data_IF_651007938337
#
_entry.id   IF_651007938337
#
_cell.length_a   1.000
_cell.length_b   1.000
_cell.length_c   1.000
_cell.angle_alpha   90.00
_cell.angle_beta   90.00
_cell.angle_gamma   90.00
#
_symmetry.space_group_name_H-M   'P 1'
#
loop_
_entity.id
_entity.type
_entity.pdbx_description
1 polymer ?
#
# COMPACT_ATOMS: atom_id res chain seq x y z
N UNK A 1 54.04 -52.67 32.75
CA UNK A 1 54.40 -51.08 32.59
C UNK A 1 54.26 -50.57 31.21
N UNK A 2 55.37 -50.92 30.28
CA UNK A 2 55.41 -50.12 29.36
C UNK A 2 55.10 -50.06 28.04
N UNK A 3 53.95 -51.10 28.05
CA UNK A 3 52.87 -51.03 27.07
C UNK A 3 51.72 -49.89 27.03
N UNK A 4 51.47 -49.88 28.67
CA UNK A 4 50.49 -49.00 28.48
C UNK A 4 50.52 -47.47 28.53
N UNK A 5 51.95 -47.08 28.63
CA UNK A 5 52.44 -45.97 27.95
C UNK A 5 52.12 -45.84 26.35
N UNK A 6 52.40 -46.47 25.79
CA UNK A 6 52.56 -46.66 24.40
C UNK A 6 51.03 -45.63 23.66
N UNK A 7 49.63 -47.11 24.21
CA UNK A 7 48.85 -47.15 23.89
C UNK A 7 48.04 -46.14 24.07
N UNK A 8 48.79 -44.73 25.20
CA UNK A 8 48.28 -43.48 25.65
C UNK A 8 48.42 -42.49 24.82
N UNK A 9 49.97 -42.67 24.20
CA UNK A 9 50.26 -41.59 23.27
C UNK A 9 49.85 -41.78 21.88
N UNK A 10 49.28 -43.11 21.21
CA UNK A 10 48.77 -43.19 20.22
C UNK A 10 47.29 -42.83 20.20
N UNK A 11 46.81 -43.00 21.12
CA UNK A 11 45.16 -42.48 21.55
C UNK A 11 45.20 -41.01 21.21
N UNK A 12 46.55 -40.32 22.20
CA UNK A 12 46.41 -38.60 22.08
C UNK A 12 46.60 -38.28 20.74
N UNK A 13 47.61 -39.26 19.64
CA UNK A 13 47.82 -38.46 18.95
C UNK A 13 46.42 -38.38 17.07
N UNK A 14 45.92 -39.06 17.64
CA UNK A 14 44.79 -39.33 16.92
C UNK A 14 43.58 -38.12 17.18
N UNK A 15 43.57 -37.86 18.09
CA UNK A 15 42.59 -36.69 18.39
C UNK A 15 42.88 -35.54 18.48
N UNK A 16 44.43 -35.18 17.54
CA UNK A 16 44.99 -33.86 16.82
C UNK A 16 44.69 -33.65 15.07
N UNK A 17 44.45 -34.30 15.03
CA UNK A 17 44.11 -35.21 13.17
C UNK A 17 42.64 -34.29 12.76
N UNK A 18 41.65 -33.95 13.61
CA UNK A 18 40.26 -33.81 13.08
C UNK A 18 39.61 -32.12 13.14
N UNK A 19 41.16 -31.30 13.38
CA UNK A 19 40.71 -29.80 12.99
C UNK A 19 40.20 -30.01 11.12
N UNK A 20 39.18 -30.31 11.07
CA UNK A 20 38.38 -29.80 9.39
C UNK A 20 38.74 -28.04 10.11
N UNK A 21 39.48 -27.68 8.61
CA UNK A 21 39.41 -25.71 8.80
C UNK A 21 37.73 -25.62 8.47
N UNK A 22 37.21 -25.45 9.70
CA UNK A 22 35.60 -25.03 9.38
C UNK A 22 35.77 -24.20 8.12
N UNK A 23 34.50 -24.25 7.17
CA UNK A 23 34.62 -23.82 5.70
C UNK A 23 33.78 -22.35 6.67
N UNK A 24 34.70 -21.55 7.09
CA UNK A 24 33.77 -19.94 7.48
C UNK A 24 33.24 -20.07 5.78
N UNK A 25 32.25 -20.34 5.64
CA UNK A 25 31.29 -19.24 4.38
C UNK A 25 31.40 -18.30 5.18
N UNK A 26 32.01 -17.06 4.56
CA UNK A 26 32.10 -15.84 4.95
C UNK A 26 30.68 -15.71 4.13
N UNK A 27 29.38 -15.78 4.92
CA UNK A 27 28.31 -14.97 5.17
C UNK A 27 29.03 -13.65 3.87
N UNK A 28 29.13 -13.33 3.31
CA UNK A 28 29.36 -11.96 2.58
C UNK A 28 27.83 -11.54 3.40
N UNK A 29 27.84 -10.48 4.71
CA UNK A 29 26.72 -9.48 4.75
C UNK A 29 26.80 -8.56 3.74
N UNK A 30 25.70 -8.43 2.74
CA UNK A 30 25.30 -8.33 1.67
C UNK A 30 25.43 -6.41 2.26
N UNK A 31 26.01 -5.78 1.76
CA UNK A 31 25.83 -4.46 2.54
C UNK A 31 24.24 -3.73 2.39
N UNK A 32 23.61 -3.79 3.63
CA UNK A 32 22.53 -3.66 3.56
C UNK A 32 21.92 -2.13 2.59
N UNK A 33 21.21 -1.80 2.04
CA UNK A 33 21.14 -0.54 1.15
C UNK A 33 20.21 0.32 2.49
N UNK A 34 20.76 1.26 2.06
CA UNK A 34 20.37 2.90 3.04
C UNK A 34 19.70 3.50 2.12
N UNK A 35 18.34 3.83 2.36
CA UNK A 35 17.63 5.20 1.95
C UNK A 35 17.64 5.99 3.26
N UNK A 36 18.60 7.69 2.89
CA UNK A 36 18.78 8.12 3.99
C UNK A 36 17.55 9.18 3.97
N UNK A 37 16.58 9.03 4.44
CA UNK A 37 15.08 9.67 4.32
C UNK A 37 15.61 11.46 5.11
N UNK A 38 16.39 11.21 6.22
CA UNK A 38 16.25 12.56 6.56
C UNK A 38 17.30 13.28 6.00
N UNK A 39 17.94 12.77 5.14
CA UNK A 39 19.02 13.73 4.12
C UNK A 39 18.34 13.89 2.75
N UNK A 40 17.01 13.30 2.54
CA UNK A 40 15.76 13.09 1.34
C UNK A 40 14.97 14.45 2.12
N UNK A 41 14.61 14.81 3.01
CA UNK A 41 13.44 15.74 3.70
C UNK A 41 14.63 17.33 3.80
N UNK A 42 15.97 17.14 3.56
CA UNK A 42 16.72 18.61 3.80
C UNK A 42 17.01 18.85 2.04
N UNK A 43 17.18 17.93 1.22
CA UNK A 43 17.68 18.28 0.01
C UNK A 43 16.44 18.12 -1.27
N UNK A 44 15.15 19.22 -0.77
CA UNK A 44 13.72 19.65 -1.57
C UNK A 44 14.54 20.37 -2.94
N UNK A 45 13.30 19.51 -3.85
CA UNK A 45 13.41 19.58 -5.76
C UNK A 45 12.24 20.48 -5.35
N UNK A 46 12.36 21.33 -6.74
CA UNK A 46 11.34 22.06 -6.94
C UNK A 46 10.50 21.26 -7.45
N UNK A 47 10.52 19.85 -8.02
CA UNK A 47 9.17 19.20 -8.95
C UNK A 47 9.75 17.62 -9.05
N UNK A 48 8.98 16.73 -8.84
CA UNK A 48 9.22 15.59 -9.82
C UNK A 48 8.48 15.61 -11.55
N UNK A 49 8.97 15.30 -11.81
CA UNK A 49 8.12 15.06 -13.45
C UNK A 49 7.40 13.65 -13.69
N UNK A 50 6.50 13.43 -14.46
CA UNK A 50 5.84 12.53 -14.75
C UNK A 50 6.39 11.86 -15.56
N UNK A 51 7.00 12.36 -16.69
CA UNK A 51 7.71 11.93 -17.91
C UNK A 51 9.50 11.63 -17.16
N UNK A 52 9.06 11.03 -15.94
CA UNK A 52 10.86 10.87 -15.54
C UNK A 52 10.49 9.44 -15.14
N UNK A 53 9.45 9.12 -14.87
CA UNK A 53 8.58 7.55 -14.91
C UNK A 53 7.39 7.24 -15.63
N UNK A 54 7.30 7.89 -16.41
CA UNK A 54 6.07 7.35 -16.95
C UNK A 54 6.37 7.33 -18.97
N UNK A 55 6.09 5.97 -19.23
CA UNK A 55 6.19 6.08 -21.20
C UNK A 55 5.35 6.66 -21.93
N UNK A 56 3.76 6.61 -21.09
CA UNK A 56 2.53 6.51 -21.97
C UNK A 56 1.73 7.44 -20.81
N UNK A 57 0.70 7.78 -21.17
CA UNK A 57 -0.61 8.01 -20.28
C UNK A 57 -1.96 7.60 -21.15
N UNK A 58 -3.31 7.18 -20.88
CA UNK A 58 -4.10 6.60 -21.16
C UNK A 58 -5.23 7.80 -20.47
N UNK A 59 -6.11 8.53 -21.36
CA UNK A 59 -7.44 9.23 -20.53
C UNK A 59 -8.31 8.16 -20.93
N UNK A 60 -9.19 7.64 -19.93
CA UNK A 60 -10.25 6.75 -19.63
C UNK A 60 -11.38 7.32 -19.14
N UNK A 61 -12.11 7.97 -20.00
CA UNK A 61 -13.92 8.43 -19.04
C UNK A 61 -14.88 7.57 -18.96
N UNK A 62 -15.20 7.17 -17.86
CA UNK A 62 -15.94 6.20 -17.23
C UNK A 62 -17.18 6.26 -18.31
N UNK A 63 -17.79 5.86 -18.78
CA UNK A 63 -19.12 5.72 -19.24
C UNK A 63 -20.63 5.55 -18.15
N UNK A 64 -21.38 6.08 -18.68
CA UNK A 64 -22.67 6.49 -16.98
C UNK A 64 -23.13 5.75 -17.30
N UNK A 65 -23.80 4.81 -16.56
CA UNK A 65 -24.84 3.81 -16.95
C UNK A 65 -25.99 3.96 -15.29
N UNK A 66 -27.18 4.52 -15.36
CA UNK A 66 -28.38 4.77 -14.85
C UNK A 66 -28.63 3.65 -13.52
N UNK A 67 -28.08 2.14 -14.25
CA UNK A 67 -28.00 1.13 -12.87
C UNK A 67 -26.97 1.27 -12.30
N UNK A 68 -25.72 1.82 -12.35
CA UNK A 68 -24.57 2.02 -11.50
C UNK A 68 -24.34 3.31 -11.18
N UNK A 69 -25.13 4.10 -10.44
CA UNK A 69 -24.32 5.59 -9.94
C UNK A 69 -23.57 5.43 -8.70
N UNK A 70 -22.63 5.89 -8.91
CA UNK A 70 -21.72 5.69 -7.75
C UNK A 70 -21.08 7.29 -7.50
N UNK A 71 -20.66 7.58 -6.26
CA UNK A 71 -19.88 8.87 -6.33
C UNK A 71 -18.12 8.57 -5.79
N UNK A 72 -17.97 7.88 -5.44
CA UNK A 72 -16.38 6.99 -5.31
C UNK A 72 -16.04 6.14 -5.70
N UNK A 73 -14.65 5.92 -5.97
CA UNK A 73 -13.69 4.52 -6.22
C UNK A 73 -12.96 3.98 -5.42
N UNK A 74 -13.41 3.18 -4.83
CA UNK A 74 -12.37 2.43 -3.55
C UNK A 74 -11.23 1.60 -4.22
N UNK A 75 -11.38 1.05 -5.16
CA UNK A 75 -10.17 0.06 -5.62
C UNK A 75 -10.38 0.40 -7.40
N UNK A 76 -9.64 0.39 -8.24
CA UNK A 76 -8.67 -0.14 -9.64
C UNK A 76 -8.09 -1.12 -9.36
N UNK A 77 -8.44 -2.57 -10.47
CA UNK A 77 -7.41 -3.20 -10.83
C UNK A 77 -7.36 -3.28 -12.13
N UNK A 78 -6.32 -3.53 -12.93
CA UNK A 78 -6.14 -3.89 -14.43
C UNK A 78 -5.20 -5.26 -14.59
N UNK A 79 -6.40 -5.51 -15.89
CA UNK A 79 -5.55 -6.53 -16.86
C UNK A 79 -5.73 -6.85 -18.36
N UNK A 80 -4.55 -6.20 -18.74
CA UNK A 80 -4.56 -5.85 -20.57
C UNK A 80 -5.71 -4.78 -20.48
N UNK A 81 -6.64 -5.02 -21.41
CA UNK A 81 -7.64 -4.17 -22.00
C UNK A 81 -8.81 -4.13 -20.78
N UNK A 82 -8.39 -4.98 -19.59
CA UNK A 82 -10.20 -4.69 -18.68
C UNK A 82 -9.26 -3.63 -17.79
N UNK A 83 -10.36 -2.79 -17.17
CA UNK A 83 -10.88 -2.28 -16.03
C UNK A 83 -11.43 -2.58 -14.79
N UNK A 84 -11.16 -2.92 -14.02
CA UNK A 84 -11.86 -3.52 -12.35
C UNK A 84 -12.18 -2.48 -11.38
N UNK A 85 -13.07 -1.72 -11.33
CA UNK A 85 -13.45 -1.27 -10.40
C UNK A 85 -14.85 -1.39 -9.10
N UNK A 86 -13.73 -0.93 -7.85
CA UNK A 86 -15.26 -0.76 -6.62
C UNK A 86 -15.60 0.17 -6.61
N UNK A 87 -16.89 0.59 -7.12
CA UNK A 87 -18.05 1.82 -6.72
C UNK A 87 -18.71 1.59 -5.52
N UNK A 88 -18.13 2.96 -4.93
CA UNK A 88 -19.24 2.81 -3.34
C UNK A 88 -18.87 1.58 -2.05
N UNK A 89 -18.24 0.57 -2.29
CA UNK A 89 -18.13 -0.23 -1.70
C UNK A 89 -19.20 -1.26 -2.06
N UNK A 90 -20.18 -0.32 -2.67
CA UNK A 90 -21.25 -1.97 -3.61
C UNK A 90 -21.34 -2.79 -4.63
N UNK A 91 -20.81 -2.05 -5.54
CA UNK A 91 -20.22 -2.98 -6.67
C UNK A 91 -19.11 -2.74 -7.28
N UNK A 92 -19.12 -4.05 -7.61
CA UNK A 92 -17.49 -4.16 -8.61
C UNK A 92 -18.22 -4.57 -10.24
N UNK A 93 -17.45 -3.40 -10.82
CA UNK A 93 -17.90 -2.75 -12.20
C UNK A 93 -16.48 -3.22 -13.61
N UNK A 94 -16.51 -3.70 -14.48
CA UNK A 94 -15.42 -4.06 -15.62
C UNK A 94 -15.54 -2.94 -16.37
N UNK A 95 -14.91 -2.19 -16.82
CA UNK A 95 -14.68 -1.03 -18.17
C UNK A 95 -13.66 -1.97 -19.23
N UNK A 96 -13.92 -1.31 -20.28
CA UNK A 96 -12.58 -1.61 -21.31
C UNK A 96 -11.95 -0.20 -21.01
N UNK A 97 -10.65 -0.58 -21.79
CA UNK A 97 -9.68 0.81 -22.13
C UNK A 97 -10.04 1.87 -22.68
N UNK A 98 -11.06 1.62 -23.21
CA UNK A 98 -11.83 3.29 -23.63
C UNK A 98 -13.20 3.43 -22.63
N UNK A 99 -13.39 3.37 -21.28
CA UNK A 99 -14.06 3.65 -20.61
C UNK A 99 -15.77 2.92 -20.35
N UNK A 100 -15.75 1.93 -21.47
CA UNK A 100 -16.94 1.38 -21.45
C UNK A 100 -17.50 0.31 -20.98
N UNK A 101 -18.23 0.20 -20.25
CA UNK A 101 -18.96 -0.36 -18.77
C UNK A 101 -18.88 -1.86 -20.20
N UNK A 102 -18.72 -3.09 -19.27
CA UNK A 102 -18.51 -4.28 -20.07
C UNK A 102 -19.75 -5.26 -19.08
N UNK A 103 -19.52 -5.13 -17.64
CA UNK A 103 -20.46 -6.01 -17.17
C UNK A 103 -20.63 -5.39 -15.36
N UNK A 104 -21.07 -6.03 -14.38
CA UNK A 104 -21.00 -5.76 -13.15
C UNK A 104 -20.46 -7.43 -12.69
N UNK A 105 -19.58 -7.26 -11.76
CA UNK A 105 -18.94 -9.24 -11.29
C UNK A 105 -19.26 -9.39 -9.96
N UNK A 106 -20.64 -9.87 -9.72
CA UNK A 106 -21.17 -10.47 -8.83
C UNK A 106 -22.25 -9.35 -8.08
N UNK A 107 -22.46 -9.02 -7.42
CA UNK A 107 -23.60 -8.56 -7.12
C UNK A 107 -23.81 -8.72 -5.13
N UNK A 108 -24.02 -7.08 -5.10
CA UNK A 108 -24.74 -7.06 -3.11
C UNK A 108 -25.98 -7.81 -3.11
N UNK A 109 -25.50 -8.71 -1.78
CA UNK A 109 -26.74 -9.04 -1.19
C UNK A 109 -26.32 -10.73 -0.26
N UNK A 110 -27.24 -11.04 0.05
CA UNK A 110 -27.19 -11.97 1.29
C UNK A 110 -26.84 -13.42 1.07
N UNK A 111 -26.89 -13.44 -0.49
CA UNK A 111 -26.92 -14.88 -1.04
C UNK A 111 -25.69 -15.63 -0.81
N UNK A 112 -25.72 -16.82 -1.15
CA UNK A 112 -23.87 -17.51 -1.04
C UNK A 112 -23.09 -17.15 -1.61
N UNK A 113 -23.65 -16.77 -3.15
CA UNK A 113 -22.66 -16.28 -4.38
C UNK A 113 -22.90 -14.66 -3.98
N UNK A 114 -22.71 -13.77 -3.19
CA UNK A 114 -23.28 -12.30 -3.32
C UNK A 114 -22.26 -11.80 -2.18
N UNK A 115 -21.59 -10.68 -2.16
CA UNK A 115 -21.19 -9.85 -1.27
C UNK A 115 -21.90 -8.94 -0.62
N UNK A 116 -21.97 -8.96 0.34
CA UNK A 116 -22.56 -7.58 1.46
C UNK A 116 -21.72 -6.58 1.13
N UNK A 117 -20.73 -6.22 0.86
CA UNK A 117 -19.61 -5.08 1.10
C UNK A 117 -18.47 -5.91 0.37
N UNK A 118 -17.93 -4.71 -0.57
CA UNK A 118 -16.47 -4.81 -1.70
C UNK A 118 -15.53 -4.19 -0.78
N UNK A 119 -14.97 -4.68 0.10
CA UNK A 119 -13.76 -3.98 0.96
C UNK A 119 -12.42 -3.96 0.21
N UNK A 120 -12.35 -4.52 -0.97
CA UNK A 120 -11.36 -4.67 -1.89
C UNK A 120 -11.46 -5.81 -3.44
N UNK A 121 -10.63 -5.31 -4.00
CA UNK A 121 -10.33 -6.29 -5.08
C UNK A 121 -9.41 -7.11 -5.58
N UNK A 122 -9.09 -7.83 -6.33
CA UNK A 122 -8.01 -7.91 -6.79
C UNK A 122 -8.25 -9.34 -8.06
N UNK A 123 -7.26 -9.51 -9.12
CA UNK A 123 -7.18 -10.06 -10.01
C UNK A 123 -6.41 -11.29 -10.29
N UNK A 124 -6.75 -12.19 -10.74
CA UNK A 124 -5.52 -13.33 -11.45
C UNK A 124 -5.92 -13.39 -12.82
N UNK A 125 -5.02 -13.13 -13.62
CA UNK A 125 -5.02 -12.70 -14.63
C UNK A 125 -4.82 -14.03 -15.71
N UNK A 126 -4.16 -15.18 -14.82
CA UNK A 126 -4.24 -16.20 -15.50
C UNK A 126 -4.82 -17.26 -15.45
N UNK A 127 -5.89 -17.36 -14.33
CA UNK A 127 -7.13 -17.86 -14.73
C UNK A 127 -8.78 -17.13 -14.47
N UNK A 128 -8.30 -15.67 -15.56
CA UNK A 128 -9.46 -14.83 -15.43
C UNK A 128 -10.18 -14.44 -14.54
N UNK A 129 -10.03 -14.35 -13.18
CA UNK A 129 -10.51 -14.08 -11.99
C UNK A 129 -10.91 -12.66 -11.41
N UNK A 130 -11.81 -12.39 -10.68
CA UNK A 130 -11.84 -11.53 -9.71
C UNK A 130 -12.32 -12.35 -8.69
N UNK A 131 -10.95 -11.88 -7.69
CA UNK A 131 -11.72 -12.12 -6.34
C UNK A 131 -11.86 -10.80 -5.35
N UNK A 132 -13.08 -11.13 -5.05
CA UNK A 132 -14.13 -10.06 -3.99
C UNK A 132 -13.55 -9.93 -2.35
N UNK A 133 -13.13 -8.94 -2.13
CA UNK A 133 -13.31 -8.91 -0.27
C UNK A 133 -14.24 -8.72 -0.27
N UNK A 134 -15.27 -9.69 0.74
CA UNK A 134 -16.79 -9.16 1.14
C UNK A 134 -16.78 -9.48 2.73
N UNK A 135 -17.29 -8.80 3.57
CA UNK A 135 -17.59 -9.60 4.88
C UNK A 135 -17.37 -7.83 6.09
N UNK A 136 -18.56 -8.20 6.60
CA UNK A 136 -18.92 -7.23 8.08
C UNK A 136 -18.31 -7.82 9.33
N UNK A 137 -17.14 -7.56 10.14
CA UNK A 137 -17.10 -7.85 11.53
C UNK A 137 -17.38 -9.58 11.96
N UNK A 138 -18.12 -10.05 11.15
CA UNK A 138 -17.96 -11.33 11.68
C UNK A 138 -18.09 -12.80 10.98
N UNK A 139 -18.06 -12.42 9.46
CA UNK A 139 -17.90 -13.28 8.42
C UNK A 139 -16.64 -12.95 7.35
N UNK A 140 -15.70 -13.12 7.83
CA UNK A 140 -14.23 -12.22 5.98
C UNK A 140 -14.79 -13.62 5.13
N UNK A 141 -15.53 -12.99 4.04
CA UNK A 141 -15.20 -13.94 3.19
C UNK A 141 -14.77 -13.44 1.38
N UNK A 142 -13.91 -14.41 0.66
CA UNK A 142 -13.84 -13.77 -0.22
C UNK A 142 -14.13 -14.84 -1.30
N UNK A 143 -14.77 -13.90 -2.26
CA UNK A 143 -15.30 -14.64 -3.27
C UNK A 143 -15.07 -14.52 -4.59
N UNK A 144 -14.66 -15.75 -5.36
CA UNK A 144 -14.30 -15.51 -6.99
C UNK A 144 -15.58 -15.77 -8.09
N UNK A 145 -14.93 -15.01 -8.88
CA UNK A 145 -15.88 -14.68 -10.02
C UNK A 145 -15.11 -14.61 -11.03
N UNK A 146 -16.04 -15.25 -12.51
CA UNK A 146 -15.13 -14.31 -13.43
C UNK A 146 -15.03 -13.17 -13.93
N UNK A 147 -13.86 -12.77 -14.84
CA UNK A 147 -14.33 -11.68 -16.03
C UNK A 147 -15.99 -11.20 -15.93
N UNK A 148 -16.65 -12.10 -16.63
CA UNK A 148 -17.85 -12.20 -16.87
C UNK A 148 -18.93 -11.68 -16.01
N UNK A 149 -18.37 -12.19 -14.13
CA UNK A 149 -19.38 -12.17 -13.07
C UNK A 149 -19.65 -13.10 -12.80
N UNK A 150 -19.48 -14.48 -13.24
CA UNK A 150 -20.41 -15.73 -13.26
C UNK A 150 -19.03 -16.07 -11.50
N UNK A 151 -20.08 -16.49 -10.67
CA UNK A 151 -19.35 -17.02 -9.18
C UNK A 151 -18.70 -18.49 -9.69
N UNK A 152 -17.24 -18.39 -9.38
CA UNK A 152 -16.85 -19.35 -9.64
C UNK A 152 -16.13 -20.46 -7.87
N UNK A 153 -16.67 -19.59 -6.77
CA UNK A 153 -16.67 -20.47 -5.20
C UNK A 153 -16.34 -19.41 -4.45
N UNK A 154 -16.18 -19.64 -3.25
CA UNK A 154 -15.60 -18.79 -2.03
C UNK A 154 -14.74 -19.31 -0.81
N UNK A 155 -13.57 -18.68 -0.89
CA UNK A 155 -12.62 -19.06 0.20
C UNK A 155 -13.61 -18.29 1.58
N UNK A 156 -13.27 -19.07 3.21
CA UNK A 156 -13.67 -18.60 3.91
C UNK A 156 -12.19 -17.92 4.67
N UNK A 157 -11.86 -16.51 4.54
CA UNK A 157 -10.46 -16.44 5.37
C UNK A 157 -10.15 -17.22 7.14
N UNK A 158 -9.53 -17.35 7.13
CA UNK A 158 -9.15 -18.14 8.17
C UNK A 158 -9.07 -17.71 9.75
N UNK A 159 -8.93 -16.81 9.88
CA UNK A 159 -9.51 -15.94 10.90
C UNK A 159 -10.52 -14.92 11.02
N UNK A 160 -11.33 -14.93 11.93
CA UNK A 160 -12.30 -13.45 12.46
C UNK A 160 -11.47 -12.56 12.57
N UNK A 161 -10.92 -11.18 11.85
CA UNK A 161 -10.42 -10.62 11.69
C UNK A 161 -11.44 -9.58 11.87
N UNK A 162 -11.52 -8.63 12.74
CA UNK A 162 -12.06 -7.39 13.21
C UNK A 162 -11.52 -6.54 11.53
N UNK A 163 -12.51 -6.53 10.85
CA UNK A 163 -12.91 -5.32 10.24
C UNK A 163 -12.93 -4.07 10.53
N UNK A 164 -11.97 -3.44 11.13
CA UNK A 164 -12.39 -2.19 11.54
C UNK A 164 -12.71 -1.32 10.12
N UNK A 165 -13.98 -0.35 10.64
CA UNK A 165 -14.55 0.61 10.05
C UNK A 165 -13.54 1.60 9.18
N UNK A 166 -12.17 1.30 8.32
CA UNK A 166 -11.42 2.10 8.03
C UNK A 166 -11.86 2.44 6.59
N UNK A 167 -11.57 3.25 6.26
CA UNK A 167 -11.53 3.78 4.71
C UNK A 167 -10.93 3.20 3.50
N UNK A 168 -9.97 2.62 3.88
CA UNK A 168 -8.86 2.23 3.32
C UNK A 168 -9.31 0.83 2.37
N UNK A 169 -9.53 0.90 1.30
CA UNK A 169 -9.42 -0.04 -0.01
C UNK A 169 -8.27 -0.90 0.02
N UNK A 170 -7.23 -1.23 0.54
CA UNK A 170 -6.02 -1.53 0.33
C UNK A 170 -5.62 -2.90 1.31
N UNK A 171 -6.75 -3.61 1.69
CA UNK A 171 -6.61 -4.45 2.81
C UNK A 171 -6.50 -5.81 2.55
N UNK A 172 -6.73 -5.96 1.27
CA UNK A 172 -6.41 -7.28 0.18
C UNK A 172 -5.91 -6.77 -0.79
N UNK A 173 -4.99 -7.93 -1.15
CA UNK A 173 -4.50 -7.91 -2.35
C UNK A 173 -4.71 -9.74 -3.42
N UNK A 174 -4.19 -10.03 -4.14
CA UNK A 174 -3.52 -11.25 -4.80
C UNK A 174 -2.43 -11.60 -6.01
N UNK A 175 -1.34 -11.86 -5.41
CA UNK A 175 -0.34 -11.85 -6.25
C UNK A 175 0.49 -13.13 -6.08
N UNK A 176 0.75 -13.81 -7.46
CA UNK A 176 1.93 -14.98 -7.47
C UNK A 176 1.12 -16.36 -6.35
N UNK A 177 0.16 -16.17 -6.69
CA UNK A 177 -0.71 -17.19 -6.23
C UNK A 177 -1.15 -17.48 -4.22
N UNK A 178 -0.81 -16.05 -3.91
CA UNK A 178 -1.20 -15.45 -2.85
C UNK A 178 -2.02 -14.97 -2.10
N UNK A 179 -3.14 -14.90 -1.46
CA UNK A 179 -3.89 -13.75 -0.64
C UNK A 179 -3.30 -13.37 0.20
N UNK A 180 -3.23 -11.68 -0.14
CA UNK A 180 -2.58 -10.63 1.36
C UNK A 180 -3.03 -10.04 1.97
N UNK A 181 -3.71 -10.47 2.79
CA UNK A 181 -4.42 -9.64 4.20
C UNK A 181 -3.69 -9.14 4.70
N UNK A 182 -4.14 -7.63 4.56
CA UNK A 182 -3.49 -6.44 6.07
C UNK A 182 -4.63 -6.06 7.16
N UNK A 183 -4.50 -5.70 7.78
CA UNK A 183 -5.41 -5.08 8.75
C UNK A 183 -5.01 -3.95 9.62
N UNK A 184 -5.35 -3.09 10.15
CA UNK A 184 -5.31 -2.15 11.35
C UNK A 184 -5.70 -2.93 12.39
N UNK A 185 -4.72 -2.84 13.55
CA UNK A 185 -5.71 -2.84 14.71
C UNK A 185 -5.82 -2.10 15.99
N UNK A 186 -6.72 -1.79 16.90
CA UNK A 186 -6.78 -1.13 17.47
C UNK A 186 -5.62 -0.87 18.93
N UNK A 187 -5.06 -0.32 18.98
CA UNK A 187 -4.11 -0.34 20.47
C UNK A 187 -3.81 -1.77 21.68
N UNK A 188 -5.41 -1.23 22.49
CA UNK A 188 -6.10 -1.94 22.91
C UNK A 188 -5.96 -3.78 22.89
N UNK A 189 -5.96 -3.52 21.45
CA UNK A 189 -5.87 -5.27 20.57
C UNK A 189 -4.46 -5.85 20.43
N UNK A 190 -3.17 -5.07 20.65
CA UNK A 190 -1.71 -4.79 19.91
C UNK A 190 -1.42 -5.37 21.31
N UNK A 191 -0.79 -6.63 20.90
CA UNK A 191 -0.25 -7.84 22.05
C UNK A 191 -1.52 -8.81 22.50
N UNK A 192 -2.24 -8.98 21.95
CA UNK A 192 -3.26 -10.25 21.65
C UNK A 192 -2.15 -10.99 20.53
N UNK A 193 -2.31 -11.79 19.81
CA UNK A 193 -1.66 -13.00 19.42
C UNK A 193 -2.58 -12.30 17.19
N UNK A 194 -2.60 -11.34 17.40
CA UNK A 194 -3.36 -10.31 16.53
C UNK A 194 -1.81 -10.13 15.07
N UNK A 195 -2.34 -10.33 13.97
CA UNK A 195 -1.66 -10.40 12.51
C UNK A 195 -1.80 -9.21 12.24
N UNK A 196 -0.85 -8.13 11.55
CA UNK A 196 -1.32 -7.21 10.54
C UNK A 196 -0.94 -7.30 9.42
N UNK A 197 -0.08 -8.49 8.69
CA UNK A 197 -0.50 -9.02 7.42
C UNK A 197 -0.56 -10.75 7.68
N UNK A 198 -1.44 -11.34 6.70
CA UNK A 198 -1.05 -12.54 7.10
C UNK A 198 -1.24 -12.92 5.24
N UNK A 199 -0.66 -13.66 5.07
CA UNK A 199 -0.43 -14.60 3.33
C UNK A 199 -0.87 -16.19 3.56
N UNK A 200 -2.26 -16.20 2.38
CA UNK A 200 -3.33 -17.35 2.52
C UNK A 200 -2.37 -18.07 0.86
N UNK A 201 -2.37 -19.37 0.95
CA UNK A 201 -2.82 -19.83 -0.72
C UNK A 201 -4.12 -20.46 -0.70
N UNK A 202 -4.42 -20.57 -2.16
CA UNK A 202 -5.36 -20.53 -2.59
C UNK A 202 -6.43 -21.60 -2.67
N UNK A 203 -6.29 -22.48 -1.45
CA UNK A 203 -6.62 -23.05 -0.60
C UNK A 203 -7.37 -22.73 0.70
N UNK A 204 -7.29 -21.74 1.17
CA UNK A 204 -7.10 -20.71 2.46
C UNK A 204 -6.05 -21.48 3.31
N UNK A 205 -5.10 -22.25 3.20
CA UNK A 205 -4.20 -22.05 4.04
C UNK A 205 -3.15 -21.25 4.72
N UNK A 206 -2.84 -20.73 6.17
CA UNK A 206 -2.22 -19.67 6.28
C UNK A 206 -1.04 -20.20 5.76
N UNK A 207 -0.62 -19.48 5.14
CA UNK A 207 1.05 -19.54 5.05
C UNK A 207 2.30 -19.02 6.01
N UNK A 208 2.15 -17.47 5.82
CA UNK A 208 2.88 -16.66 6.77
C UNK A 208 1.79 -15.54 8.00
N UNK A 209 2.26 -15.08 9.13
CA UNK A 209 1.42 -14.29 9.51
C UNK A 209 2.26 -13.38 10.16
N UNK A 210 2.48 -11.79 10.42
CA UNK A 210 3.58 -10.99 10.67
C UNK A 210 2.71 -10.03 11.77
N UNK A 211 3.46 -9.93 12.66
CA UNK A 211 3.12 -9.48 13.98
C UNK A 211 3.81 -8.39 13.99
N UNK A 212 3.46 -7.21 14.33
CA UNK A 212 3.90 -6.05 15.18
C UNK A 212 4.82 -6.55 16.17
N UNK A 213 5.81 -5.76 16.67
CA UNK A 213 6.66 -6.22 17.61
C UNK A 213 6.89 -4.98 18.38
N UNK A 214 5.08 -4.43 18.82
CA UNK A 214 5.32 -3.43 19.72
C UNK A 214 5.89 -3.99 21.28
N UNK A 215 6.61 -3.14 21.72
CA UNK A 215 6.94 -3.60 23.30
C UNK A 215 5.83 -3.72 24.14
N UNK A 216 5.56 -4.55 24.66
CA UNK A 216 4.75 -5.24 25.68
C UNK A 216 4.31 -4.12 26.73
N UNK A 217 5.55 -3.51 27.51
CA UNK A 217 5.76 -2.26 28.67
C UNK A 217 5.19 -1.40 28.35
N UNK A 218 5.00 -1.14 26.48
CA UNK A 218 4.22 0.10 26.16
C UNK A 218 3.06 0.70 26.31
N UNK A 219 2.32 -1.07 26.48
CA UNK A 219 0.82 -1.27 26.80
C UNK A 219 0.14 -0.71 27.87
N UNK A 220 0.94 -0.56 29.25
CA UNK A 220 0.40 0.05 29.97
C UNK A 220 -0.13 1.45 30.26
N UNK A 221 0.66 2.53 29.44
CA UNK A 221 0.41 3.49 29.26
C UNK A 221 -0.62 3.90 28.11
N UNK A 222 -0.94 3.03 27.18
CA UNK A 222 -1.86 3.60 25.76
C UNK A 222 -3.22 2.79 26.49
N UNK A 223 -3.20 1.83 27.25
CA UNK A 223 -4.15 1.54 28.17
C UNK A 223 -4.67 2.73 28.79
N UNK A 224 -4.16 3.09 29.49
CA UNK A 224 -4.64 4.54 30.45
C UNK A 224 -5.37 5.73 29.69
N UNK A 225 -5.38 5.61 28.18
CA UNK A 225 -5.02 6.80 27.60
C UNK A 225 -5.70 7.06 26.10
N UNK A 226 -5.64 5.57 25.74
CA UNK A 226 -5.83 5.71 24.57
C UNK A 226 -7.25 4.82 23.92
N UNK A 227 -7.85 4.73 24.93
CA UNK A 227 -9.48 4.21 24.83
C UNK A 227 -10.75 4.74 26.04
N UNK A 228 -11.66 5.44 24.90
CA UNK A 228 -12.56 6.00 25.61
C UNK A 228 -13.79 6.66 24.65
N UNK A 229 -14.98 6.60 25.02
CA UNK A 229 -15.71 7.94 24.65
C UNK A 229 -15.42 8.98 25.30
N UNK A 230 -14.91 9.96 25.07
CA UNK A 230 -15.00 11.19 26.09
C UNK A 230 -16.50 11.62 26.39
N UNK A 231 -16.53 12.60 27.06
CA UNK A 231 -17.76 13.14 27.68
C UNK A 231 -18.87 13.63 26.58
N UNK A 232 -18.40 13.77 25.49
CA UNK A 232 -18.38 14.42 23.95
C UNK A 232 -18.77 13.42 22.90
N UNK A 233 -18.91 11.99 23.37
CA UNK A 233 -19.46 10.92 22.01
C UNK A 233 -17.71 10.68 21.19
N UNK A 234 -16.55 11.62 21.29
CA UNK A 234 -15.35 11.28 20.49
C UNK A 234 -14.55 9.98 20.82
N UNK A 235 -14.51 9.07 19.91
CA UNK A 235 -13.67 8.36 19.58
C UNK A 235 -12.22 8.61 19.81
N UNK A 236 -10.97 8.09 20.83
CA UNK A 236 -9.85 8.76 20.95
C UNK A 236 -9.58 7.30 20.18
N UNK A 237 -9.09 7.07 19.08
CA UNK A 237 -8.20 5.88 18.94
C UNK A 237 -6.66 6.16 18.45
N UNK A 238 -6.28 5.44 18.81
CA UNK A 238 -4.61 5.36 18.29
C UNK A 238 -4.71 3.34 18.12
N UNK A 239 -4.67 3.94 16.68
CA UNK A 239 -4.62 2.47 15.85
C UNK A 239 -3.18 1.90 15.69
N UNK A 240 -2.74 1.04 15.42
CA UNK A 240 -1.77 0.68 14.60
C UNK A 240 -1.95 0.44 13.03
N UNK A 241 -1.25 1.16 12.27
CA UNK A 241 -1.93 0.98 10.95
C UNK A 241 -1.66 -0.32 10.20
N UNK A 242 -2.23 -0.81 9.42
CA UNK A 242 -1.74 -1.81 8.26
C UNK A 242 -0.66 -1.47 7.45
N UNK A 243 0.31 -2.70 7.81
CA UNK A 243 1.48 -2.31 6.96
C UNK A 243 1.54 -1.49 5.61
N UNK A 244 2.19 -0.58 5.25
CA UNK A 244 2.61 0.33 3.71
C UNK A 244 2.80 -1.27 3.16
N UNK A 245 2.05 -1.41 1.53
CA UNK A 245 2.83 -1.86 1.03
C UNK A 245 2.70 -1.11 -0.76
N UNK A 246 4.20 -2.15 -1.11
CA UNK A 246 4.18 -1.66 -2.61
C UNK A 246 4.91 -2.94 -3.54
N UNK A 247 4.02 -3.30 -4.66
CA UNK A 247 4.25 -4.37 -5.81
C UNK A 247 4.58 -3.91 -6.54
N UNK A 248 5.53 -4.13 -7.06
CA UNK A 248 6.31 -3.63 -8.04
C UNK A 248 6.84 -5.41 -8.95
N UNK A 249 6.32 -5.90 -10.53
CA UNK A 249 6.70 -6.71 -11.10
C UNK A 249 6.22 -7.63 -10.05
N UNK A 250 6.91 -8.59 -9.24
CA UNK A 250 6.81 -9.76 -8.31
C UNK A 250 7.74 -9.51 -7.18
N UNK A 251 8.19 -8.63 -7.23
CA UNK A 251 8.14 -7.90 -5.37
C UNK A 251 7.41 -7.63 -4.72
N UNK A 252 7.07 -8.18 -3.64
CA UNK A 252 5.79 -7.46 -2.74
C UNK A 252 6.94 -6.81 -1.74
N UNK A 253 6.68 -5.89 -1.56
CA UNK A 253 7.81 -4.47 -0.24
C UNK A 253 6.47 -4.10 0.27
N UNK A 254 7.05 -4.05 2.04
CA UNK A 254 6.31 -3.72 3.19
C UNK A 254 6.95 -2.92 4.56
N UNK A 255 6.53 -2.11 4.86
CA UNK A 255 6.75 -1.29 5.74
C UNK A 255 6.37 -1.29 7.07
N UNK A 256 6.40 -1.59 8.33
CA UNK A 256 5.15 -1.60 9.30
C UNK A 256 5.50 -0.62 10.25
N UNK A 257 4.57 -0.40 10.45
CA UNK A 257 4.99 1.30 11.58
C UNK A 257 5.77 1.29 12.33
N UNK A 258 6.02 2.11 12.69
CA UNK A 258 7.26 2.14 13.83
C UNK A 258 8.38 1.36 13.53
N UNK A 259 8.64 1.35 12.14
CA UNK A 259 9.89 0.13 11.82
C UNK A 259 10.07 0.78 11.07
N UNK A 260 11.99 0.75 11.45
CA UNK A 260 12.97 1.74 10.23
C UNK A 260 13.18 0.44 8.70
N UNK A 261 12.87 -0.09 8.45
CA UNK A 261 13.13 -1.46 7.54
C UNK A 261 11.51 -1.32 6.87
N UNK A 262 12.44 -1.47 4.82
CA UNK A 262 11.71 -1.94 3.89
C UNK A 262 11.48 -3.44 4.15
N UNK A 263 10.33 -4.24 4.14
CA UNK A 263 11.11 -5.49 4.36
C UNK A 263 10.10 -6.01 2.63
N UNK A 264 10.98 -7.23 1.81
CA UNK A 264 10.68 -7.72 1.04
C UNK A 264 10.36 -9.21 0.79
N UNK A 265 9.40 -9.42 0.87
CA UNK A 265 8.43 -10.99 1.46
C UNK A 265 9.01 -11.95 0.50
N UNK A 266 9.52 -12.77 0.65
CA UNK A 266 9.85 -14.30 -0.25
C UNK A 266 8.92 -15.27 -0.44
N UNK A 267 7.73 -15.48 -1.50
CA UNK A 267 6.97 -16.92 -1.35
C UNK A 267 7.82 -17.91 -1.18
N UNK A 268 8.95 -17.88 -1.56
CA UNK A 268 9.86 -19.54 -1.86
C UNK A 268 10.24 -20.28 0.03
N UNK A 269 10.86 -18.87 0.45
CA UNK A 269 11.07 -19.32 2.28
C UNK A 269 9.66 -18.69 3.06
N UNK A 270 8.92 -18.28 2.85
CA UNK A 270 7.77 -17.92 3.47
C UNK A 270 8.15 -16.98 4.37
N UNK A 271 9.46 -15.53 4.19
CA UNK A 271 9.73 -15.46 5.37
C UNK A 271 9.62 -13.86 5.14
N UNK A 272 9.87 -12.69 5.52
CA UNK A 272 10.38 -11.37 5.33
C UNK A 272 12.05 -11.13 5.33
N UNK A 273 12.54 -11.02 4.32
CA UNK A 273 14.06 -10.17 4.14
C UNK A 273 14.08 -8.68 4.33
N UNK A 274 15.15 -7.93 4.81
CA UNK A 274 15.29 -6.77 4.96
C UNK A 274 15.73 -6.64 3.61
N UNK A 275 15.37 -5.24 2.90
CA UNK A 275 15.77 -4.90 1.90
C UNK A 275 16.62 -3.66 1.79
N UNK A 276 15.78 -2.71 2.73
CA UNK A 276 16.57 -1.34 3.10
C UNK A 276 16.35 -1.44 4.27
N UNK A 277 16.88 -0.12 4.61
CA UNK A 277 16.92 0.63 6.26
C UNK A 277 16.61 1.82 5.66
N UNK A 278 15.63 2.62 6.22
CA UNK A 278 15.35 3.46 6.24
C UNK A 278 16.30 4.64 7.12
N UNK A 279 16.60 5.35 7.08
CA UNK A 279 18.08 6.36 7.94
C UNK A 279 16.64 7.62 8.30
N UNK A 280 16.98 7.45 9.31
CA UNK A 280 15.64 8.54 10.11
C UNK A 280 15.89 8.46 11.39
N UNK A 281 16.07 10.03 11.86
CA UNK A 281 15.95 9.99 13.58
C UNK A 281 14.66 9.97 14.27
N UNK A 282 13.85 9.58 13.70
CA UNK A 282 12.56 10.08 13.85
C UNK A 282 12.19 8.75 14.68
N UNK A 283 12.49 7.54 13.76
CA UNK A 283 11.86 6.66 13.88
C UNK A 283 11.72 5.82 15.37
N UNK A 284 12.84 6.13 16.01
CA UNK A 284 13.43 5.71 17.84
C UNK A 284 12.65 6.09 18.54
N UNK A 285 12.40 7.67 18.19
CA UNK A 285 11.64 8.38 19.42
C UNK A 285 9.97 8.10 19.46
N UNK A 286 9.25 7.51 18.78
CA UNK A 286 8.38 7.34 18.23
C UNK A 286 7.65 6.66 19.66
N UNK A 287 8.19 5.49 20.51
CA UNK A 287 7.40 4.83 21.35
C UNK A 287 7.77 5.93 22.69
N UNK A 288 8.92 6.41 22.17
CA UNK A 288 9.47 7.71 23.78
C UNK A 288 7.73 9.23 23.73
N UNK A 289 7.50 9.36 22.64
CA UNK A 289 6.57 10.46 21.77
C UNK A 289 5.55 9.80 22.50
N UNK A 290 5.01 9.06 21.86
CA UNK A 290 3.82 7.94 21.96
C UNK A 290 3.12 8.00 23.49
N UNK A 291 4.59 7.93 24.44
CA UNK A 291 4.70 7.88 25.69
C UNK A 291 4.34 9.40 26.33
N UNK A 292 4.50 10.39 25.70
CA UNK A 292 4.76 11.87 26.48
C UNK A 292 3.53 12.76 25.93
N UNK A 293 3.15 12.15 24.34
CA UNK A 293 1.93 13.32 23.87
C UNK A 293 0.54 12.62 24.05
N UNK A 294 0.00 13.51 24.38
CA UNK A 294 -1.38 14.01 25.08
C UNK A 294 -2.55 14.33 23.65
N UNK A 295 -2.19 14.69 22.40
CA UNK A 295 -2.37 14.82 21.06
C UNK A 295 -1.89 14.39 20.22
N UNK A 296 -2.05 13.88 18.87
CA UNK A 296 -1.66 13.85 17.78
C UNK A 296 -1.06 14.79 17.20
N UNK A 297 -1.15 16.35 17.17
CA UNK A 297 -0.73 17.25 16.96
C UNK A 297 0.66 17.79 17.47
N UNK A 298 0.82 17.05 18.63
CA UNK A 298 2.27 16.67 19.68
C UNK A 298 3.03 15.92 19.16
N UNK A 299 2.96 14.93 18.18
CA UNK A 299 4.10 14.37 17.29
C UNK A 299 4.44 14.70 16.38
N UNK A 300 5.99 14.44 16.84
CA UNK A 300 7.24 14.90 16.37
C UNK A 300 7.88 13.76 15.69
N UNK A 301 7.13 12.96 15.00
CA UNK A 301 7.54 11.88 13.96
C UNK A 301 7.41 12.17 12.67
N UNK A 302 8.25 11.01 12.32
CA UNK A 302 8.49 10.89 10.78
C UNK A 302 8.03 9.55 10.53
N UNK A 303 6.68 9.71 9.47
CA UNK A 303 5.83 8.50 9.13
C UNK A 303 6.05 7.86 7.87
N UNK A 304 5.80 6.95 7.27
CA UNK A 304 6.08 6.56 5.91
C UNK A 304 4.24 6.15 5.88
N UNK A 305 3.70 6.85 5.10
CA UNK A 305 2.02 6.81 4.45
C UNK A 305 1.90 5.85 3.57
N UNK A 306 2.88 6.23 2.37
CA UNK A 306 2.73 5.23 1.37
C UNK A 306 4.02 5.01 0.57
N UNK A 307 4.39 4.01 -0.49
CA UNK A 307 5.71 3.31 -1.09
C UNK A 307 4.73 2.74 -2.44
N UNK A 308 5.68 3.41 -2.92
CA UNK A 308 5.28 2.71 -4.55
C UNK A 308 6.73 2.76 -5.33
N UNK A 309 6.87 1.92 -6.64
CA UNK A 309 8.36 1.82 -7.25
C UNK A 309 8.18 1.70 -8.35
N UNK A 310 9.08 2.04 -9.30
CA UNK A 310 9.42 1.69 -10.79
C UNK A 310 10.86 0.77 -10.52
N UNK A 311 11.07 0.40 -11.74
CA UNK A 311 12.36 0.10 -12.32
C UNK A 311 13.41 0.44 -11.58
N UNK A 312 13.48 1.91 -11.45
CA UNK A 312 14.81 3.12 -11.29
C UNK A 312 14.82 3.38 -10.23
N UNK A 313 13.34 3.99 -9.47
CA UNK A 313 12.68 4.46 -8.32
C UNK A 313 12.60 3.71 -6.79
N UNK A 314 12.46 4.27 -5.86
CA UNK A 314 11.71 3.44 -4.53
C UNK A 314 10.93 5.39 -4.50
N UNK A 315 9.53 5.20 -3.95
CA UNK A 315 9.04 6.14 -3.78
C UNK A 315 8.43 6.41 -2.69
N UNK A 316 8.40 7.05 -1.60
CA UNK A 316 8.17 7.28 0.10
C UNK A 316 7.06 8.42 0.14
N UNK A 317 6.28 8.54 0.38
CA UNK A 317 4.83 9.51 1.03
C UNK A 317 5.53 9.39 2.63
N UNK A 318 6.24 10.59 3.06
CA UNK A 318 6.14 10.87 4.18
C UNK A 318 5.61 12.10 4.72
N UNK A 319 5.28 11.87 5.96
CA UNK A 319 4.58 13.11 6.87
C UNK A 319 5.69 12.86 8.18
N UNK A 320 6.10 14.11 7.82
CA UNK A 320 6.49 15.04 9.48
C UNK A 320 5.82 16.11 9.76
N UNK A 321 5.16 16.17 11.02
CA UNK A 321 4.88 17.00 11.65
C UNK A 321 3.47 17.71 10.58
N UNK A 322 3.37 18.97 10.24
CA UNK A 322 2.46 19.27 9.32
C UNK A 322 2.72 19.67 8.19
N UNK A 323 4.18 18.93 7.39
CA UNK A 323 4.38 18.82 5.68
C UNK A 323 4.30 17.45 5.68
N UNK A 324 3.76 17.08 4.22
CA UNK A 324 3.79 15.93 3.50
C UNK A 324 5.25 16.28 2.37
N UNK A 325 5.88 14.84 2.50
CA UNK A 325 7.35 14.43 1.60
C UNK A 325 6.39 13.62 0.80
N UNK A 326 7.12 13.69 -0.60
CA UNK A 326 7.31 12.56 -1.59
C UNK A 326 9.17 12.19 -1.77
N UNK A 327 9.34 11.71 -1.07
CA UNK A 327 10.99 10.94 -1.28
C UNK A 327 11.65 10.60 -1.92
N UNK A 328 11.89 10.17 -3.19
CA UNK A 328 12.71 9.50 -4.40
C UNK A 328 14.37 9.19 -4.04
N UNK A 329 14.23 7.76 -4.25
CA UNK A 329 15.30 6.98 -4.00
C UNK A 329 15.64 6.55 -5.03
N UNK A 330 17.13 6.93 -6.07
CA UNK A 330 17.43 6.29 -7.13
C UNK A 330 17.94 4.93 -6.68
N UNK A 331 17.90 3.55 -7.74
CA UNK A 331 18.35 2.23 -7.19
C UNK A 331 19.10 2.03 -7.52
N UNK A 332 19.89 3.09 -8.68
CA UNK A 332 21.45 2.90 -9.43
C UNK A 332 22.30 3.76 -8.79
N UNK A 333 22.27 5.11 -8.49
CA UNK A 333 23.11 6.04 -7.68
C UNK A 333 23.10 6.15 -6.23
N UNK A 334 21.99 5.57 -5.49
CA UNK A 334 21.60 5.40 -4.37
C UNK A 334 21.42 6.75 -4.11
N UNK A 335 21.41 8.09 -4.77
CA UNK A 335 20.58 9.45 -4.09
C UNK A 335 19.54 8.95 -3.77
N UNK A 336 19.31 10.28 -2.91
CA UNK A 336 18.24 10.97 -1.87
C UNK A 336 17.79 12.24 -2.47
N UNK A 337 16.42 12.49 -2.80
CA UNK A 337 15.54 13.59 -2.68
C UNK A 337 14.61 13.48 -2.20
N UNK A 338 13.86 14.88 -2.20
CA UNK A 338 12.35 15.08 -1.96
C UNK A 338 11.39 16.21 -2.70
N UNK A 339 10.26 16.04 -2.62
CA UNK A 339 9.56 17.18 -3.03
C UNK A 339 8.67 17.38 -1.76
N UNK A 340 8.29 18.30 -1.46
CA UNK A 340 7.38 19.15 -0.48
C UNK A 340 5.88 19.74 -0.87
N UNK A 341 5.15 19.23 0.25
CA UNK A 341 4.07 20.21 0.20
C UNK A 341 3.87 20.75 1.83
N UNK A 342 3.43 21.96 1.85
CA UNK A 342 2.78 22.69 2.82
C UNK A 342 1.80 22.44 3.19
N UNK A 343 1.19 22.26 4.41
CA UNK A 343 -0.34 22.32 4.64
C UNK A 343 -0.87 22.55 5.78
N UNK A 344 -2.01 23.32 6.36
CA UNK A 344 -2.76 23.31 7.54
C UNK A 344 -3.14 21.84 7.72
N UNK A 345 -2.72 21.49 8.99
CA UNK A 345 -3.91 19.88 9.82
C UNK A 345 -5.26 20.90 10.46
N UNK A 346 -5.91 19.92 9.43
CA UNK A 346 -7.60 20.32 9.62
C UNK A 346 -8.27 19.03 10.37
N UNK A 347 -8.43 19.72 11.46
CA UNK A 347 -9.02 19.19 12.16
C UNK A 347 -10.72 18.87 12.13
N UNK A 348 -11.18 17.88 11.44
CA UNK A 348 -12.21 17.17 10.89
C UNK A 348 -12.31 16.29 10.50
N UNK A 349 -12.99 15.96 10.65
CA UNK A 349 -13.18 13.81 11.02
C UNK A 349 -14.45 13.83 11.43
N UNK A 350 -15.60 13.16 11.06
CA UNK A 350 -16.98 12.03 12.35
C UNK A 350 -16.08 11.80 13.45
N UNK A 351 -16.33 12.41 14.89
CA UNK A 351 -15.56 11.69 15.90
C UNK A 351 -13.73 12.38 16.09
N UNK A 352 -14.02 13.23 15.71
CA UNK A 352 -12.20 14.33 16.17
C UNK A 352 -11.16 13.24 16.34
N UNK A 353 -11.37 12.58 14.85
CA UNK A 353 -10.01 12.20 14.47
C UNK A 353 -9.52 12.68 13.63
N UNK A 354 -8.18 13.47 13.91
CA UNK A 354 -7.33 14.39 12.70
C UNK A 354 -7.07 13.83 12.02
N UNK A 355 -7.73 14.34 10.84
CA UNK A 355 -7.09 14.03 9.63
C UNK A 355 -6.17 15.11 9.00
N UNK A 356 -4.94 14.42 8.28
CA UNK A 356 -4.42 15.51 7.50
C UNK A 356 -5.12 15.86 6.30
N UNK A 357 -4.73 17.28 6.17
CA UNK A 357 -5.66 17.85 4.91
C UNK A 357 -4.70 18.29 3.41
N UNK A 358 -3.18 18.08 4.07
CA UNK A 358 -2.19 18.31 2.70
C UNK A 358 -2.52 17.10 2.28
N UNK A 359 -2.38 17.05 0.79
CA UNK A 359 -2.72 15.79 0.13
C UNK A 359 -1.08 15.56 -0.04
N UNK A 360 -0.58 14.86 0.03
CA UNK A 360 0.71 14.24 -0.50
C UNK A 360 1.51 14.95 -2.08
N UNK A 361 2.76 15.50 -1.97
CA UNK A 361 3.24 15.73 -3.00
C UNK A 361 3.11 15.08 -4.31
N UNK A 362 2.67 15.34 -5.51
CA UNK A 362 2.85 14.27 -6.80
C UNK A 362 3.76 14.69 -8.18
N UNK A 363 3.87 14.50 -8.99
CA UNK A 363 4.46 14.87 -10.34
C UNK A 363 4.05 16.11 -10.68
N UNK A 364 4.26 16.57 -11.03
CA UNK A 364 4.08 17.68 -12.24
C UNK A 364 3.80 16.86 -13.58
N UNK A 365 2.31 16.45 -14.19
CA UNK A 365 1.64 16.34 -15.30
C UNK A 365 2.43 16.94 -16.74
N UNK A 366 3.84 16.83 -17.34
CA UNK A 366 4.16 17.43 -18.32
C UNK A 366 3.83 16.55 -19.69
N UNK A 367 3.43 15.41 -19.61
CA UNK A 367 2.57 14.59 -20.62
C UNK A 367 1.77 14.86 -21.09
N UNK A 368 0.56 15.38 -20.27
CA UNK A 368 -1.14 15.89 -21.17
C UNK A 368 -1.48 16.78 -20.21
N UNK A 369 -0.44 17.60 -18.92
CA UNK A 369 -1.39 18.43 -18.32
C UNK A 369 -2.46 18.23 -17.26
N UNK A 370 -2.64 19.79 -16.58
CA UNK A 370 -3.42 19.59 -15.53
C UNK A 370 -2.86 18.96 -14.26
N UNK A 371 -3.74 18.93 -13.25
CA UNK A 371 -3.28 19.01 -11.93
C UNK A 371 -2.27 18.04 -11.48
N UNK A 372 -1.63 17.94 -10.62
CA UNK A 372 -0.04 17.20 -9.80
C UNK A 372 -0.77 15.84 -9.94
N UNK A 373 0.12 14.71 -10.43
CA UNK A 373 -0.21 13.22 -10.48
C UNK A 373 0.07 12.82 -9.26
N UNK A 374 -0.31 12.12 -8.46
CA UNK A 374 -0.07 11.12 -7.37
C UNK A 374 -1.14 10.22 -7.69
N UNK A 375 0.00 8.77 -7.53
CA UNK A 375 -1.06 7.40 -8.28
C UNK A 375 -1.92 7.28 -6.75
N UNK A 376 -3.10 6.94 -6.81
CA UNK A 376 -4.27 6.41 -5.98
C UNK A 376 -4.22 4.82 -6.46
N UNK A 377 -3.97 4.14 -6.84
CA UNK A 377 -3.97 2.78 -7.50
C UNK A 377 -2.51 2.61 -8.29
N UNK A 378 -2.00 1.62 -7.71
CA UNK A 378 -0.59 0.64 -8.34
C UNK A 378 -0.92 -0.79 -8.73
N UNK A 379 -0.97 -1.03 -9.95
CA UNK A 379 -1.11 -2.62 -10.75
C UNK A 379 -0.03 -2.33 -11.57
N UNK A 380 1.47 -3.24 -10.77
CA UNK A 380 2.33 -3.62 -11.44
C UNK A 380 3.20 -2.36 -12.44
N UNK A 381 2.75 -2.48 -13.55
CA UNK A 381 3.64 -1.33 -14.31
C UNK A 381 2.23 -0.17 -14.61
N UNK A 382 1.60 -0.14 -13.61
CA UNK A 382 0.43 0.75 -14.37
C UNK A 382 0.22 1.65 -13.27
N UNK A 383 0.52 3.36 -13.02
CA UNK A 383 -0.34 4.21 -11.90
C UNK A 383 -1.57 4.97 -12.65
N UNK A 384 -2.47 4.84 -11.68
CA UNK A 384 -4.02 5.27 -12.11
C UNK A 384 -4.06 6.46 -10.94
N UNK A 385 -4.51 7.55 -11.59
CA UNK A 385 -5.12 8.52 -10.87
C UNK A 385 -6.57 8.85 -11.28
N UNK A 386 -7.47 9.32 -10.17
CA UNK A 386 -9.09 8.82 -10.51
C UNK A 386 -9.09 11.00 -9.91
N UNK A 387 -10.04 11.10 -11.31
CA UNK A 387 -10.42 12.28 -11.34
C UNK A 387 -12.06 12.80 -11.55
N UNK A 388 -12.63 13.57 -10.43
CA UNK A 388 -14.19 13.56 -10.59
C UNK A 388 -14.28 14.50 -12.12
N UNK A 389 -15.22 14.25 -12.34
CA UNK A 389 -15.43 14.99 -13.87
C UNK A 389 -15.43 16.64 -13.61
N UNK A 390 -16.16 17.21 -12.22
CA UNK A 390 -15.93 18.49 -11.63
C UNK A 390 -14.90 19.09 -11.69
N UNK A 391 -13.57 18.45 -10.76
CA UNK A 391 -12.23 18.98 -10.77
C UNK A 391 -11.39 18.39 -11.94
N UNK A 392 -11.89 17.82 -12.77
CA UNK A 392 -11.20 18.39 -14.17
C UNK A 392 -11.76 19.54 -14.70
N UNK A 393 -12.97 19.43 -14.69
CA UNK A 393 -13.23 21.11 -15.64
C UNK A 393 -13.32 21.92 -15.23
N UNK A 394 -13.21 22.13 -13.50
CA UNK A 394 -12.23 23.70 -13.17
C UNK A 394 -10.76 23.29 -13.42
N UNK A 395 -10.08 22.50 -13.49
CA UNK A 395 -8.46 22.90 -14.18
C UNK A 395 -8.56 22.91 -15.62
N UNK A 396 -9.42 22.91 -16.37
CA UNK A 396 -9.31 23.37 -17.85
C UNK A 396 -8.72 23.95 -18.49
N UNK A 397 -8.52 25.45 -18.21
CA UNK A 397 -7.57 26.54 -17.87
C UNK A 397 -5.98 26.10 -18.05
N UNK A 398 -6.06 25.43 -16.39
CA UNK A 398 -4.07 25.33 -16.17
C UNK A 398 -4.07 23.96 -17.30
N UNK A 399 -5.08 23.04 -18.22
CA UNK A 399 -4.79 22.20 -18.72
C UNK A 399 -4.33 22.36 -20.39
N UNK A 400 -5.17 23.70 -20.50
CA UNK A 400 -4.64 24.10 -21.78
C UNK A 400 -3.61 25.36 -21.74
N UNK A 401 -3.02 25.97 -20.83
CA UNK A 401 -2.01 26.73 -20.59
C UNK A 401 -1.21 25.78 -20.15
N UNK A 402 -1.14 24.90 -20.21
CA UNK A 402 0.68 23.70 -19.23
C UNK A 402 1.16 23.37 -20.90
N UNK A 403 2.27 23.41 -20.75
CA UNK A 403 3.10 22.63 -21.77
C UNK A 403 3.62 21.57 -21.38
N UNK A 404 3.55 20.48 -22.66
CA UNK A 404 3.01 18.98 -22.37
C UNK A 404 4.67 18.59 -23.54
N UNK A 405 4.85 17.36 -23.19
CA UNK A 405 5.71 16.46 -24.14
C UNK A 405 4.80 15.35 -24.56
N UNK A 406 3.57 15.54 -24.69
CA UNK A 406 2.47 14.55 -25.39
C UNK A 406 1.19 15.41 -25.64
N UNK A 407 1.31 16.16 -26.92
CA UNK A 407 0.55 17.25 -27.39
C UNK A 407 -1.47 16.33 -27.81
N UNK A 408 -0.97 15.31 -28.47
CA UNK A 408 -1.94 14.54 -28.89
C UNK A 408 -2.71 13.74 -27.66
N UNK A 409 -1.93 13.06 -26.40
CA UNK A 409 -2.68 12.93 -25.23
C UNK A 409 -3.20 14.24 -24.44
N UNK A 410 -3.10 15.38 -24.64
CA UNK A 410 -3.13 16.41 -24.05
C UNK A 410 -4.78 17.04 -24.91
N UNK A 411 -4.49 16.49 -26.43
CA UNK A 411 -5.74 17.00 -27.28
C UNK A 411 -7.06 16.24 -26.58
N UNK A 412 -6.92 14.77 -26.77
CA UNK A 412 -7.39 13.52 -26.33
C UNK A 412 -8.19 14.02 -25.16
N UNK A 413 -7.62 14.58 -24.01
CA UNK A 413 -8.18 14.94 -22.63
C UNK A 413 -8.59 15.94 -22.83
N UNK A 414 -8.65 17.27 -23.46
CA UNK A 414 -9.64 18.63 -24.06
C UNK A 414 -10.64 18.14 -24.49
N UNK A 415 -10.46 17.28 -25.36
CA UNK A 415 -11.92 16.39 -26.31
C UNK A 415 -12.68 15.79 -25.02
N UNK A 416 -12.50 14.79 -24.63
CA UNK A 416 -13.13 13.90 -22.91
C UNK A 416 -13.47 15.82 -22.59
N UNK A 417 -12.76 16.39 -21.92
CA UNK A 417 -13.54 17.38 -21.44
C UNK A 417 -14.82 18.26 -22.22
N UNK A 418 -14.39 18.83 -23.32
CA UNK A 418 -15.93 19.21 -23.98
C UNK A 418 -16.82 18.93 -24.30
N UNK A 419 -17.18 17.38 -23.64
CA UNK A 419 -18.31 16.99 -23.61
C UNK A 419 -18.71 16.52 -21.99
N UNK A 420 -17.37 15.90 -21.31
CA UNK A 420 -17.88 16.13 -19.82
C UNK A 420 -18.79 17.01 -19.24
N UNK A 421 -19.70 16.68 -18.18
CA UNK A 421 -20.28 17.23 -17.38
C UNK A 421 -19.97 17.08 -16.01
N UNK A 422 -20.50 17.52 -14.97
CA UNK A 422 -20.38 17.89 -13.78
C UNK A 422 -20.85 16.07 -12.90
N UNK A 423 -21.87 15.96 -13.45
CA UNK A 423 -22.78 14.77 -12.63
C UNK A 423 -22.25 13.57 -13.67
N UNK A 424 -21.18 13.63 -14.46
CA UNK A 424 -20.75 11.94 -15.16
C UNK A 424 -20.00 11.35 -14.28
N UNK A 425 -19.43 10.49 -14.76
CA UNK A 425 -18.57 9.37 -13.55
C UNK A 425 -17.09 9.78 -13.86
N UNK A 426 -16.20 9.59 -12.95
CA UNK A 426 -15.09 10.09 -13.17
C UNK A 426 -14.29 9.31 -14.26
N UNK A 427 -13.05 10.15 -14.73
CA UNK A 427 -12.28 10.03 -15.56
C UNK A 427 -10.74 9.29 -14.99
N UNK A 428 -10.45 8.40 -15.14
CA UNK A 428 -9.12 7.56 -15.09
C UNK A 428 -7.76 8.18 -15.87
N UNK A 429 -6.53 8.47 -15.23
CA UNK A 429 -5.75 9.18 -16.11
C UNK A 429 -5.08 7.21 -15.71
N UNK A 430 -4.56 6.75 -16.84
CA UNK A 430 -3.25 5.64 -16.25
C UNK A 430 -2.19 5.67 -16.93
N UNK A 431 -1.13 5.54 -16.17
CA UNK A 431 0.06 5.91 -16.70
C UNK A 431 1.07 4.42 -16.75
N UNK A 432 1.66 4.29 -18.11
CA UNK A 432 2.68 3.41 -17.84
C UNK A 432 3.92 3.56 -17.72
N UNK A 433 4.46 3.06 -16.82
CA UNK A 433 5.73 2.98 -16.15
C UNK A 433 6.78 2.32 -16.94
N UNK A 434 8.16 3.16 -17.23
CA UNK A 434 9.03 2.98 -18.47
C UNK A 434 9.71 1.36 -17.65
#
# INVERSE_FOLDING_TARGET
MKYLNVILLISLLIFVSGCNPENKQQETESKKQIIDVEKAIKHIQDAFWLSDVADDIDIVPLEFDERYVFNSIRKVCTDGDDLFLTADLSVVLRYDRDGKLQNAVGHLGEGPEDYLYCFGISLDPELKRVYVASGFCSENKLNSYTYSGIYTGGITVAEKGYCMLGSESDFYDYRQGLHIFRRMLPLTDVGKDLWLLQMQDTAANVLSSFYNSVDLAYMDVINENAFGWNDDFNLKYWTERSPVYSCYQDDMNFVFEGNDTIFKYDPASRKMECEYILHTNYFHSIEKERKAVKSFEECQYLRVDDMFETAKYIFLSVEKESDCFLVRYDKEDESVCAVKNEGEIRSGGINGTYFRAVDPPGFVNDLCGGSLFYPEFKNGKEWIKVYQAEELLDSIDEIKASRVLMPDKKEKLLSVLSTLKKDDNPVLLVIKLK
#
